data_IF_701541149913
#
_entry.id   IF_701541149913
#
_cell.length_a   1.000
_cell.length_b   1.000
_cell.length_c   1.000
_cell.angle_alpha   90.00
_cell.angle_beta   90.00
_cell.angle_gamma   90.00
#
_symmetry.space_group_name_H-M   'P 1'
#
loop_
_entity.id
_entity.type
_entity.pdbx_description
1 polymer ?
#
# COMPACT_ATOMS: atom_id res chain seq x y z
N UNK A 1 2.04 -1.94 -9.16
CA UNK A 1 1.32 -1.03 -7.95
C UNK A 1 1.64 0.11 -8.66
N UNK A 2 1.37 1.10 -9.81
CA UNK A 2 1.25 1.90 -9.85
C UNK A 2 0.07 3.11 -9.27
N UNK A 3 -0.71 3.17 -9.32
CA UNK A 3 -1.91 3.41 -8.62
C UNK A 3 -1.74 3.30 -7.41
N UNK A 4 -2.16 2.49 -6.54
CA UNK A 4 -2.01 2.66 -5.59
C UNK A 4 -0.74 3.70 -4.83
N UNK A 5 0.53 3.61 -5.52
CA UNK A 5 1.90 4.48 -5.28
C UNK A 5 1.45 5.89 -5.17
N UNK A 6 0.87 6.02 -6.55
CA UNK A 6 0.61 7.46 -6.85
C UNK A 6 -0.89 8.52 -6.25
N UNK A 7 -1.73 7.30 -5.83
CA UNK A 7 -2.57 7.91 -4.74
C UNK A 7 -1.89 7.82 -3.36
N UNK A 8 -1.25 7.40 -3.07
CA UNK A 8 -0.61 7.60 -1.74
C UNK A 8 0.29 8.96 -1.66
N UNK A 9 0.95 9.01 -2.86
CA UNK A 9 1.88 9.87 -2.83
C UNK A 9 0.92 11.28 -2.79
N UNK A 10 -0.20 11.31 -3.84
CA UNK A 10 -1.48 12.30 -3.71
C UNK A 10 -1.81 12.60 -2.33
N UNK A 11 -2.10 11.73 -2.09
CA UNK A 11 -2.59 12.06 -0.09
C UNK A 11 -1.66 12.53 0.72
N UNK A 12 -0.16 11.76 0.34
CA UNK A 12 0.63 12.60 1.57
C UNK A 12 0.65 13.46 1.00
N UNK A 13 1.08 14.79 -0.04
CA UNK A 13 0.80 15.26 -0.52
C UNK A 13 -0.14 16.36 0.16
N UNK A 14 -1.63 15.69 0.04
CA UNK A 14 -2.66 16.74 0.40
C UNK A 14 -2.56 16.94 2.40
N UNK A 15 -1.89 16.12 2.84
CA UNK A 15 -1.86 15.91 4.79
C UNK A 15 -0.89 16.79 4.99
N UNK A 16 0.31 16.38 4.30
CA UNK A 16 1.37 16.90 5.03
C UNK A 16 2.06 18.53 4.28
N UNK A 17 1.80 18.88 2.60
CA UNK A 17 2.06 19.71 2.07
C UNK A 17 1.08 21.10 2.47
N UNK A 18 -0.16 20.59 1.88
CA UNK A 18 -1.51 21.48 2.42
C UNK A 18 -1.83 21.53 3.10
N UNK A 19 -1.96 20.32 4.53
CA UNK A 19 -2.74 20.01 5.32
C UNK A 19 -4.08 20.09 5.34
N UNK A 20 -4.74 19.55 4.57
CA UNK A 20 -5.49 19.33 3.55
C UNK A 20 -6.27 17.86 3.88
N UNK A 21 -7.48 17.60 4.38
CA UNK A 21 -8.16 16.36 5.23
C UNK A 21 -8.83 16.16 3.90
N UNK A 22 -8.88 14.98 3.03
CA UNK A 22 -9.29 15.16 1.69
C UNK A 22 -11.17 14.77 1.90
N UNK A 23 -11.71 13.36 3.09
CA UNK A 23 -12.74 13.54 3.94
C UNK A 23 -13.68 12.63 3.03
N UNK A 24 -13.69 12.35 1.74
CA UNK A 24 -14.14 12.01 0.96
C UNK A 24 -13.35 10.44 -0.36
N UNK A 25 -12.14 10.15 0.13
CA UNK A 25 -11.61 9.68 -0.61
C UNK A 25 -12.27 8.61 -0.99
N UNK A 26 -12.47 8.16 -2.40
CA UNK A 26 -13.24 6.66 -2.57
C UNK A 26 -12.11 6.69 -4.34
N UNK A 27 -12.12 4.95 -4.54
CA UNK A 27 -11.65 4.70 -6.14
C UNK A 27 -12.26 5.54 -7.30
N UNK A 28 -13.51 6.12 -7.31
CA UNK A 28 -14.16 6.79 -7.74
C UNK A 28 -13.39 8.17 -7.67
N UNK A 29 -13.36 9.22 -6.79
CA UNK A 29 -12.36 10.09 -6.81
C UNK A 29 -10.25 10.10 -7.04
N UNK A 30 -10.22 8.77 -7.02
CA UNK A 30 -8.98 8.70 -8.17
C UNK A 30 -9.30 8.65 -9.43
N UNK A 31 -9.09 9.32 -10.22
CA UNK A 31 -8.67 9.43 -11.90
C UNK A 31 -7.77 9.21 -12.58
N UNK A 32 -8.30 8.66 -13.49
CA UNK A 32 -6.71 8.13 -14.78
C UNK A 32 -6.12 8.78 -15.35
N UNK A 33 -5.15 9.28 -15.70
CA UNK A 33 -4.50 10.21 -16.87
C UNK A 33 -4.71 9.18 -18.01
N UNK A 34 -4.19 9.67 -19.54
CA UNK A 34 -4.29 8.83 -20.55
C UNK A 34 -3.09 8.04 -20.68
N UNK A 35 -2.04 8.16 -19.29
CA UNK A 35 -0.57 7.08 -18.97
C UNK A 35 -1.36 6.32 -17.56
N UNK A 36 -2.49 6.26 -17.30
CA UNK A 36 -2.87 5.34 -16.21
C UNK A 36 -2.03 5.96 -14.49
N UNK A 37 -2.00 7.28 -14.84
CA UNK A 37 -1.56 8.39 -13.22
C UNK A 37 -2.63 8.42 -12.62
N UNK A 38 -2.69 8.38 -11.60
CA UNK A 38 -3.64 8.26 -10.45
C UNK A 38 -3.86 10.40 -10.11
N UNK A 39 -4.81 10.86 -10.14
CA UNK A 39 -4.96 12.11 -10.06
C UNK A 39 -6.36 11.82 -8.80
N UNK A 40 -5.60 12.27 -7.52
CA UNK A 40 -6.96 12.82 -6.71
C UNK A 40 -7.58 13.71 -7.25
N UNK A 41 -9.31 13.34 -6.99
CA UNK A 41 -10.32 14.42 -7.08
C UNK A 41 -11.05 15.20 -6.05
N UNK A 42 -12.13 15.94 -5.74
CA UNK A 42 -12.67 16.13 -5.40
C UNK A 42 -12.03 16.69 -3.83
N UNK A 43 -10.88 16.77 -2.83
CA UNK A 43 -10.25 16.81 -2.09
C UNK A 43 -10.80 18.38 -1.78
N UNK A 44 -11.46 18.98 -0.27
CA UNK A 44 -11.31 19.99 0.44
C UNK A 44 -12.97 20.56 0.07
N UNK A 45 -13.98 19.50 -0.58
CA UNK A 45 -15.09 19.77 -0.70
C UNK A 45 -15.58 20.01 1.17
N UNK A 46 -14.65 19.67 1.70
CA UNK A 46 -15.18 19.71 3.41
C UNK A 46 -15.30 21.47 4.00
N UNK A 47 -14.16 22.12 3.11
CA UNK A 47 -14.11 23.26 3.95
C UNK A 47 -15.41 24.28 2.70
N UNK A 48 -15.73 24.10 2.19
CA UNK A 48 -17.03 24.71 1.25
C UNK A 48 -18.22 24.59 1.43
N UNK A 49 -18.55 23.24 1.88
CA UNK A 49 -20.14 22.59 2.39
C UNK A 49 -20.57 23.09 4.00
N UNK A 50 -21.51 23.05 3.43
CA UNK A 50 -22.24 23.13 5.04
C UNK A 50 -22.12 21.55 5.85
N UNK A 51 -22.36 21.71 7.31
CA UNK A 51 -22.02 20.45 8.24
C UNK A 51 -23.41 19.29 7.94
N UNK A 52 -24.42 19.90 7.24
CA UNK A 52 -25.33 19.18 6.50
C UNK A 52 -25.34 18.25 5.37
N UNK A 53 -24.59 19.19 4.13
CA UNK A 53 -23.82 18.42 3.24
C UNK A 53 -22.24 17.64 3.22
N UNK A 54 -21.65 18.07 4.44
CA UNK A 54 -20.53 17.25 4.49
C UNK A 54 -21.35 15.72 5.09
N UNK A 55 -21.97 15.43 6.11
CA UNK A 55 -22.69 14.45 6.42
C UNK A 55 -22.65 13.89 5.39
N UNK A 56 -24.00 14.27 4.59
CA UNK A 56 -23.97 13.45 3.47
C UNK A 56 -23.15 12.49 2.56
N UNK A 57 -22.01 13.63 2.46
CA UNK A 57 -21.11 13.08 1.59
C UNK A 57 -19.96 12.02 2.46
N UNK A 58 -19.92 11.99 3.70
CA UNK A 58 -19.57 10.54 4.63
C UNK A 58 -20.29 10.11 4.72
N UNK A 59 -21.45 9.82 4.75
CA UNK A 59 -22.80 9.02 4.38
C UNK A 59 -22.30 8.09 3.39
N UNK A 60 -22.43 8.70 2.40
CA UNK A 60 -22.06 8.50 0.81
C UNK A 60 -20.87 7.39 0.71
N UNK A 61 -19.98 8.13 1.17
CA UNK A 61 -18.42 6.93 1.12
C UNK A 61 -18.38 5.93 2.05
N UNK A 62 -19.63 6.25 3.29
CA UNK A 62 -19.92 5.01 4.30
C UNK A 62 -20.79 3.90 3.16
N UNK A 63 -21.51 3.83 2.81
CA UNK A 63 -22.58 2.99 2.10
C UNK A 63 -21.66 2.39 0.69
N UNK A 64 -20.33 3.05 0.22
CA UNK A 64 -19.54 2.53 -0.74
C UNK A 64 -18.46 1.88 -0.21
N UNK A 65 -18.57 1.86 1.69
CA UNK A 65 -17.63 0.77 1.92
C UNK A 65 -15.62 1.50 2.30
N UNK A 66 -15.97 3.01 2.03
CA UNK A 66 -14.55 3.20 2.56
C UNK A 66 -14.87 3.85 3.97
N UNK A 67 -15.45 3.82 4.31
CA UNK A 67 -15.82 4.94 6.03
C UNK A 67 -14.70 4.73 7.04
N UNK A 68 -14.12 4.87 7.51
CA UNK A 68 -13.48 4.48 8.46
C UNK A 68 -14.58 4.05 9.74
N UNK A 69 -14.35 3.22 10.73
CA UNK A 69 -15.14 2.27 11.69
C UNK A 69 -15.50 3.50 12.59
N UNK A 70 -14.44 4.68 13.51
CA UNK A 70 -14.77 5.38 14.17
C UNK A 70 -15.63 6.81 13.77
N UNK A 71 -15.78 7.17 12.23
CA UNK A 71 -16.64 8.32 11.72
C UNK A 71 -17.86 8.43 11.88
N UNK A 72 -18.19 6.98 12.48
CA UNK A 72 -19.98 6.70 12.84
C UNK A 72 -19.83 7.05 14.29
N UNK A 73 -18.65 7.28 14.78
CA UNK A 73 -18.65 8.37 16.28
C UNK A 73 -18.70 9.68 16.26
N UNK A 74 -17.72 9.84 14.90
CA UNK A 74 -16.59 11.20 15.20
C UNK A 74 -17.70 11.68 13.61
N UNK A 75 -17.94 12.71 13.98
CA UNK A 75 -18.81 13.75 12.65
C UNK A 75 -17.80 14.23 11.53
N UNK A 76 -16.69 14.13 12.02
CA UNK A 76 -15.61 14.87 11.46
C UNK A 76 -14.50 13.57 10.62
N UNK A 77 -13.91 13.91 9.45
CA UNK A 77 -12.87 13.36 9.15
C UNK A 77 -11.43 14.02 9.20
N UNK A 78 -10.62 13.16 9.48
CA UNK A 78 -9.25 13.43 9.50
C UNK A 78 -7.85 12.43 8.88
N UNK A 79 -6.68 13.05 8.92
CA UNK A 79 -5.96 12.16 8.08
C UNK A 79 -5.78 10.63 8.28
N UNK A 80 -6.11 10.21 9.24
CA UNK A 80 -6.62 8.49 9.93
C UNK A 80 -7.37 7.88 8.93
N UNK A 81 -8.44 8.52 8.52
CA UNK A 81 -10.03 8.50 8.18
C UNK A 81 -8.89 8.18 6.63
N UNK A 82 -8.73 9.00 6.28
CA UNK A 82 -7.99 9.14 4.82
C UNK A 82 -7.40 8.36 4.91
N UNK A 83 -6.36 7.76 5.35
CA UNK A 83 -5.52 6.38 5.33
C UNK A 83 -6.62 5.20 5.04
N UNK A 84 -7.66 5.05 5.92
CA UNK A 84 -8.23 3.86 6.19
C UNK A 84 -8.91 3.95 4.49
N UNK A 85 -9.44 4.67 4.32
CA UNK A 85 -10.19 4.69 2.52
C UNK A 85 -9.16 4.65 1.86
N UNK A 86 -7.82 4.89 2.01
CA UNK A 86 -6.79 4.60 1.03
C UNK A 86 -6.31 3.01 1.54
N UNK A 87 -6.50 2.60 2.28
CA UNK A 87 -6.34 1.32 2.67
C UNK A 87 -7.35 0.32 1.87
N UNK A 88 -8.44 0.84 1.74
CA UNK A 88 -9.99 0.12 1.55
C UNK A 88 -9.64 0.03 -0.23
N UNK A 89 -9.19 1.41 -0.55
CA UNK A 89 -8.78 1.30 -2.17
C UNK A 89 -7.75 0.29 -2.40
N UNK A 90 -6.58 0.11 -1.98
CA UNK A 90 -5.75 -0.54 -2.45
C UNK A 90 -6.03 -2.44 -1.66
N UNK A 91 -7.28 -2.24 -0.57
CA UNK A 91 -7.64 -3.78 -0.84
C UNK A 91 -8.66 -4.01 -2.47
N UNK A 92 -9.30 -2.93 -2.76
CA UNK A 92 -10.18 -3.23 -3.87
C UNK A 92 -9.00 -3.67 -5.22
N UNK A 93 -7.96 -2.93 -5.15
CA UNK A 93 -6.75 -3.41 -6.42
C UNK A 93 -6.21 -4.67 -6.10
N UNK A 94 -6.33 -4.99 -5.05
CA UNK A 94 -5.44 -6.67 -4.30
C UNK A 94 -6.98 -7.37 -5.17
N UNK A 95 -7.90 -7.20 -4.85
CA UNK A 95 -9.06 -8.34 -4.94
C UNK A 95 -9.83 -8.40 -5.94
N UNK A 96 -9.96 -7.17 -6.52
CA UNK A 96 -10.92 -6.73 -7.35
C UNK A 96 -12.18 -7.18 -7.22
N UNK A 97 -12.46 -7.05 -5.61
CA UNK A 97 -13.83 -7.02 -5.21
C UNK A 97 -13.96 -5.44 -5.01
N UNK A 98 -15.38 -4.95 -5.36
CA UNK A 98 -16.26 -3.98 -4.40
C UNK A 98 -16.57 -3.85 -2.76
N UNK A 99 -15.70 -2.73 -2.55
CA UNK A 99 -15.88 -2.39 -1.18
C UNK A 99 -17.34 -1.78 -0.62
N UNK A 100 -18.24 -1.75 -1.52
CA UNK A 100 -19.82 -1.86 -1.66
C UNK A 100 -20.45 -2.75 -0.81
N UNK A 101 -19.85 -4.29 -1.27
CA UNK A 101 -20.52 -5.54 -1.44
C UNK A 101 -20.14 -6.21 -0.40
N UNK A 102 -20.84 -6.46 0.68
CA UNK A 102 -20.53 -7.54 1.52
C UNK A 102 -20.41 -8.86 1.22
N UNK A 103 -19.31 -9.42 1.93
CA UNK A 103 -18.61 -11.11 1.19
C UNK A 103 -19.01 -11.46 3.07
N UNK A 104 -20.21 -13.00 3.13
CA UNK A 104 -20.71 -13.14 3.82
C UNK A 104 -21.10 -12.33 5.30
N UNK A 105 -21.72 -10.95 4.68
CA UNK A 105 -21.84 -10.55 5.51
C UNK A 105 -20.48 -9.79 6.39
N UNK A 106 -19.57 -9.36 6.39
CA UNK A 106 -18.19 -8.83 6.36
C UNK A 106 -18.23 -7.91 5.34
N UNK A 107 -18.36 -6.51 5.85
CA UNK A 107 -17.10 -5.45 4.91
C UNK A 107 -15.54 -6.17 4.46
N UNK A 108 -15.45 -5.97 3.33
CA UNK A 108 -14.15 -5.95 2.42
C UNK A 108 -12.93 -6.07 3.47
N UNK A 109 -12.18 -4.84 4.18
CA UNK A 109 -10.92 -5.10 4.91
C UNK A 109 -11.74 -6.26 6.10
N UNK A 110 -12.65 -6.40 6.48
CA UNK A 110 -13.22 -7.60 7.50
C UNK A 110 -13.02 -9.06 7.29
N UNK A 111 -13.56 -9.10 5.86
CA UNK A 111 -12.92 -10.34 5.04
C UNK A 111 -12.16 -10.60 4.56
N UNK A 112 -11.51 -9.44 4.17
CA UNK A 112 -9.73 -9.93 3.62
C UNK A 112 -8.69 -9.99 5.36
N UNK A 113 -9.08 -9.65 6.63
CA UNK A 113 -8.52 -10.29 7.20
C UNK A 113 -8.78 -11.83 8.22
N UNK A 114 -9.88 -11.99 7.65
CA UNK A 114 -10.45 -13.26 8.14
C UNK A 114 -9.80 -14.40 7.27
N UNK A 115 -9.40 -14.32 6.25
CA UNK A 115 -9.23 -15.24 5.42
C UNK A 115 -7.39 -15.16 5.82
N UNK A 116 -6.54 -14.18 6.17
CA UNK A 116 -4.99 -13.53 5.95
C UNK A 116 -5.32 -14.48 7.76
N UNK A 117 -6.06 -14.22 8.45
CA UNK A 117 -6.03 -14.68 9.54
C UNK A 117 -5.68 -16.54 10.07
N UNK A 118 -6.26 -17.12 9.18
CA UNK A 118 -6.30 -18.36 8.80
C UNK A 118 -4.96 -18.79 8.74
N UNK A 119 -4.61 -18.31 7.08
CA UNK A 119 -3.22 -18.52 6.36
C UNK A 119 -2.98 -17.42 5.45
N UNK A 120 -1.58 -16.86 6.08
CA UNK A 120 -1.45 -16.01 4.47
C UNK A 120 -1.32 -16.43 3.35
N UNK A 121 -2.36 -16.83 2.36
CA UNK A 121 -3.12 -17.00 1.25
C UNK A 121 -3.27 -15.93 -0.21
N UNK A 122 -2.67 -16.69 -0.96
CA UNK A 122 -2.82 -15.60 -2.51
C UNK A 122 -4.17 -15.37 -2.37
N UNK A 123 -5.01 -16.51 -2.31
CA UNK A 123 -7.02 -16.44 -2.82
C UNK A 123 -7.47 -15.49 -2.42
N UNK A 124 -7.10 -14.54 -1.83
CA UNK A 124 -7.57 -13.00 -1.71
C UNK A 124 -7.38 -12.53 -3.03
N UNK A 125 -6.35 -12.40 -3.57
CA UNK A 125 -6.27 -11.85 -5.08
C UNK A 125 -7.05 -11.58 -6.29
N UNK A 126 -7.29 -11.15 -6.65
CA UNK A 126 -7.93 -11.24 -8.15
C UNK A 126 -7.34 -12.20 -8.88
N UNK A 127 -7.80 -12.93 -9.38
CA UNK A 127 -7.53 -13.67 -10.27
C UNK A 127 -6.51 -13.47 -11.74
N UNK A 128 -6.85 -12.12 -12.40
CA UNK A 128 -5.99 -11.52 -13.18
C UNK A 128 -4.71 -11.30 -12.74
N UNK A 129 -4.66 -10.38 -11.72
CA UNK A 129 -3.64 -10.57 -11.15
C UNK A 129 -2.58 -11.75 -10.69
N UNK A 130 -2.82 -12.38 -9.95
CA UNK A 130 -2.26 -13.68 -9.95
C UNK A 130 -1.78 -14.49 -11.28
N UNK A 131 -2.72 -14.70 -12.43
CA UNK A 131 -2.22 -14.80 -13.75
C UNK A 131 -0.92 -14.39 -14.25
N UNK A 132 -0.65 -13.16 -14.18
CA UNK A 132 0.56 -12.27 -14.07
C UNK A 132 1.44 -12.50 -13.13
N UNK A 133 1.20 -12.69 -11.79
CA UNK A 133 2.16 -13.13 -10.50
C UNK A 133 2.93 -14.66 -10.95
N UNK A 134 1.63 -15.61 -11.50
CA UNK A 134 2.34 -16.61 -11.84
C UNK A 134 3.47 -16.92 -12.83
N UNK A 135 3.70 -15.83 -13.67
CA UNK A 135 4.76 -15.47 -14.34
C UNK A 135 6.23 -14.99 -13.89
N UNK A 136 6.12 -14.68 -12.59
CA UNK A 136 7.83 -14.22 -11.53
C UNK A 136 7.69 -13.74 -10.55
N UNK A 137 8.25 -13.16 -9.65
CA UNK A 137 8.42 -12.81 -8.77
C UNK A 137 7.47 -11.81 -7.69
N UNK A 138 6.06 -11.73 -8.97
CA UNK A 138 5.49 -10.36 -8.16
C UNK A 138 4.21 -10.42 -6.93
N UNK A 139 4.21 -12.06 -6.42
CA UNK A 139 3.51 -12.62 -5.65
C UNK A 139 4.07 -11.91 -4.13
N UNK A 140 5.56 -11.87 -3.44
CA UNK A 140 5.87 -11.16 -2.61
C UNK A 140 5.45 -9.43 -2.34
N UNK A 141 5.46 -8.99 -3.77
CA UNK A 141 5.03 -7.40 -3.79
C UNK A 141 3.51 -6.99 -3.25
N UNK A 142 2.65 -8.26 -3.79
CA UNK A 142 1.25 -8.53 -3.58
C UNK A 142 0.97 -8.57 -1.99
N UNK A 143 1.86 -9.77 -1.61
CA UNK A 143 1.85 -10.17 -0.08
C UNK A 143 2.50 -9.04 0.96
N UNK A 144 3.22 -8.34 0.45
CA UNK A 144 3.54 -7.05 1.23
C UNK A 144 2.88 -6.15 1.39
N UNK A 145 2.01 -5.74 0.06
CA UNK A 145 1.61 -4.42 -0.02
C UNK A 145 0.13 -4.65 0.44
N UNK A 146 -0.62 -6.33 0.60
CA UNK A 146 -1.68 -6.84 1.03
C UNK A 146 -1.41 -6.53 3.11
N UNK A 147 -0.38 -6.69 3.78
CA UNK A 147 -0.01 -6.58 4.51
C UNK A 147 0.13 -5.05 4.86
N UNK A 148 0.76 -3.99 3.98
CA UNK A 148 0.41 -2.33 4.21
C UNK A 148 -1.36 -2.26 4.08
N UNK A 149 -2.02 -2.78 3.69
CA UNK A 149 -3.44 -2.24 3.29
C UNK A 149 -3.79 -2.62 4.62
N UNK A 150 -3.40 -3.84 4.90
CA UNK A 150 -4.91 -4.40 6.23
C UNK A 150 -3.99 -3.18 7.43
N UNK A 151 -2.66 -2.86 7.85
CA UNK A 151 -2.31 -1.90 8.59
C UNK A 151 -2.92 -0.50 8.14
N UNK A 152 -3.32 -0.08 7.08
CA UNK A 152 -4.45 1.04 6.98
C UNK A 152 -5.28 0.94 7.69
N UNK A 153 -6.04 0.16 7.18
CA UNK A 153 -7.56 -0.56 7.53
C UNK A 153 -7.64 -1.12 8.88
N UNK A 154 -6.86 -0.61 9.54
CA UNK A 154 -6.91 -1.17 11.16
C UNK A 154 -7.96 -0.39 12.04
N UNK A 155 -9.11 -1.17 12.73
CA UNK A 155 -10.02 -0.42 13.43
C UNK A 155 -9.65 0.70 14.32
N UNK A 156 -8.29 0.28 14.78
CA UNK A 156 -7.72 1.42 15.90
C UNK A 156 -6.71 2.85 15.12
N UNK A 157 -7.27 3.94 14.84
CA UNK A 157 -6.64 4.93 14.20
C UNK A 157 -5.25 5.29 14.76
N UNK A 158 -4.97 4.89 15.64
CA UNK A 158 -3.57 4.91 16.56
C UNK A 158 -2.74 4.00 15.50
N UNK A 159 -2.95 2.73 15.20
CA UNK A 159 -1.87 1.95 14.83
C UNK A 159 -1.30 2.33 13.16
N UNK A 160 -2.72 3.10 12.35
CA UNK A 160 -2.63 3.91 10.94
C UNK A 160 -1.42 4.23 10.85
N UNK A 161 -0.56 4.06 9.65
CA UNK A 161 0.30 4.68 9.55
C UNK A 161 0.47 6.34 8.90
N UNK A 162 1.42 6.78 9.07
CA UNK A 162 0.71 7.94 8.24
C UNK A 162 0.45 8.31 6.58
N UNK A 163 0.18 8.56 5.71
CA UNK A 163 0.17 8.53 4.25
C UNK A 163 1.35 8.84 4.02
N UNK A 164 2.46 9.26 4.72
CA UNK A 164 3.76 9.68 3.81
C UNK A 164 4.54 8.20 4.64
N UNK A 165 3.76 7.52 5.60
CA UNK A 165 4.54 6.44 5.81
C UNK A 165 4.29 5.36 4.92
N UNK A 166 2.93 5.68 4.44
CA UNK A 166 2.15 4.56 3.41
C UNK A 166 2.95 4.57 2.31
N UNK A 167 3.38 5.86 1.60
CA UNK A 167 4.20 6.19 0.36
C UNK A 167 5.52 5.54 0.51
N UNK A 168 6.60 5.70 1.58
CA UNK A 168 7.50 5.04 1.82
C UNK A 168 7.60 3.37 1.70
N UNK A 169 7.12 3.13 2.27
CA UNK A 169 6.45 1.34 2.36
C UNK A 169 5.83 1.05 0.91
N UNK A 170 5.36 1.43 0.55
CA UNK A 170 4.60 1.17 -0.68
C UNK A 170 5.96 1.07 -1.85
N UNK A 171 6.81 2.37 -1.76
CA UNK A 171 8.27 2.29 -2.63
C UNK A 171 9.14 1.61 -2.73
N UNK A 172 9.18 0.37 -1.09
CA UNK A 172 10.20 -0.11 -0.46
C UNK A 172 9.64 -1.26 -1.27
N UNK A 173 8.36 -1.88 -1.56
CA UNK A 173 8.10 -3.02 -1.69
C UNK A 173 8.59 -3.30 -3.21
N UNK A 174 9.86 -4.02 -3.73
CA UNK A 174 10.36 -3.85 -4.76
C UNK A 174 9.80 -5.54 -5.76
N UNK A 175 9.38 -5.23 -7.32
CA UNK A 175 9.41 -6.27 -7.67
C UNK A 175 10.83 -6.96 -7.35
N UNK A 176 10.43 -8.47 -7.12
CA UNK A 176 12.18 -9.42 -6.27
C UNK A 176 13.51 -9.41 -7.28
N UNK A 177 14.26 -8.55 -6.41
CA UNK A 177 15.51 -8.93 -7.31
C UNK A 177 16.26 -10.38 -6.44
N UNK A 178 16.64 -11.36 -7.84
CA UNK A 178 16.83 -12.55 -7.28
C UNK A 178 17.76 -12.37 -6.76
N UNK A 179 17.82 -13.42 -5.74
CA UNK A 179 19.33 -13.32 -4.41
C UNK A 179 20.62 -13.25 -5.30
N UNK A 180 21.22 -12.06 -5.80
CA UNK A 180 23.06 -12.00 -5.55
C UNK A 180 23.41 -12.77 -5.05
N UNK A 181 23.68 -13.96 -5.65
CA UNK A 181 25.09 -14.66 -4.69
C UNK A 181 26.67 -13.70 -5.23
N UNK A 182 26.89 -13.02 -4.03
CA UNK A 182 28.17 -12.86 -4.23
C UNK A 182 28.94 -13.77 -4.64
N UNK A 183 30.19 -13.55 -5.30
CA UNK A 183 30.83 -14.48 -6.36
C UNK A 183 31.95 -15.25 -5.46
N UNK A 184 31.63 -16.56 -4.78
CA UNK A 184 32.39 -17.09 -4.09
C UNK A 184 34.53 -17.14 -4.44
N UNK A 185 34.94 -16.22 -3.41
CA UNK A 185 36.43 -16.31 -3.85
C UNK A 185 37.12 -17.17 -3.74
N UNK A 186 37.59 -17.88 -4.14
CA UNK A 186 38.25 -19.54 -4.85
C UNK A 186 39.50 -18.97 -4.69
N UNK A 187 40.27 -18.74 -3.40
CA UNK A 187 41.49 -18.47 -3.58
C UNK A 187 42.51 -20.12 -3.35
N UNK A 188 42.39 -20.60 -4.47
CA UNK A 188 43.48 -21.74 -4.49
C UNK A 188 44.96 -21.43 -4.08
N UNK A 189 45.40 -22.34 -3.21
CA UNK A 189 46.48 -21.99 -2.86
C UNK A 189 47.61 -22.42 -4.18
N UNK A 190 48.67 -21.75 -3.71
CA UNK A 190 50.20 -21.53 -3.92
C UNK A 190 50.95 -21.65 -2.87
N UNK A 191 51.57 -22.80 -2.47
CA UNK A 191 52.83 -22.61 -1.38
C UNK A 191 54.22 -22.71 -2.35
N UNK A 192 54.75 -22.00 -1.88
CA UNK A 192 56.36 -22.11 -2.59
C UNK A 192 57.57 -21.38 -2.20
N UNK A 193 57.97 -21.36 -0.93
CA UNK A 193 59.33 -21.68 -0.19
C UNK A 193 59.95 -20.54 -0.19
N UNK A 194 61.11 -19.56 0.65
CA UNK A 194 61.80 -18.72 1.17
C UNK A 194 63.38 -19.52 0.66
N UNK A 195 64.25 -18.58 0.12
CA UNK A 195 65.18 -17.70 1.00
C UNK A 195 66.37 -18.38 -0.01
N UNK A 196 67.31 -17.91 -0.56
CA UNK A 196 68.71 -17.26 -0.46
C UNK A 196 69.28 -16.01 -0.68
N UNK A 197 70.55 -15.29 0.46
CA UNK A 197 70.82 -14.36 0.28
C UNK A 197 72.37 -14.21 -0.97
N UNK A 198 73.00 -13.32 -0.76
CA UNK A 198 74.19 -12.65 -0.85
C UNK A 198 75.25 -12.46 -2.07
N UNK A 199 75.78 -11.41 -2.85
CA UNK A 199 77.00 -11.67 -3.27
C UNK A 199 77.27 -10.91 -4.78
N UNK A 200 78.05 -10.10 -5.03
CA UNK A 200 78.96 -8.93 -4.80
C UNK A 200 78.84 -8.19 -5.84
N UNK A 201 79.91 -7.24 -5.65
CA UNK A 201 80.64 -6.50 -6.74
C UNK A 201 80.17 -6.25 -8.53
N UNK A 202 80.48 -5.31 -9.20
CA UNK A 202 81.37 -4.17 -9.28
C UNK A 202 80.33 -2.96 -9.76
#
# INVERSE_FOLDING_TARGET
MTIAKGTARGLAYLHDDMSIVHGNLTASNVLLDEQWNPKISDFGLSRLMTTAANSNVLAAAGALGYRAPELSKLKKANAKTDVYSLGVIILELLTGKSPADSTNGMDLPQWVASIVKEEWTSEVFDLELMRDAAAGTVGDELMDTLKLALHCVDPAPSVRPEAREVVRQLEQIRPGSDGGAGPSEEEGGGAHVPAASAGDDE
#
